data_IF_155728976972
#
_entry.id   IF_155728976972
#
_cell.length_a   1.000
_cell.length_b   1.000
_cell.length_c   1.000
_cell.angle_alpha   90.00
_cell.angle_beta   90.00
_cell.angle_gamma   90.00
#
_symmetry.space_group_name_H-M   'P 1'
#
loop_
_entity.id
_entity.type
_entity.pdbx_description
1 polymer ?
#
# COMPACT_ATOMS: atom_id res chain seq x y z
N UNK A 1 -7.47 3.07 6.68
CA UNK A 1 -6.70 1.91 6.18
C UNK A 1 -6.50 2.06 4.45
N UNK A 2 -6.99 2.10 3.47
CA UNK A 2 -6.32 2.34 2.08
C UNK A 2 -5.15 2.91 2.05
N UNK A 3 -5.48 4.62 2.54
CA UNK A 3 -4.64 5.33 2.45
C UNK A 3 -3.03 4.91 2.99
N UNK A 4 -2.26 4.18 3.82
CA UNK A 4 -2.08 3.74 4.87
C UNK A 4 -0.88 2.61 3.80
N UNK A 5 -2.02 1.79 3.16
CA UNK A 5 -1.68 0.77 1.97
C UNK A 5 -0.91 1.28 0.75
N UNK A 6 -1.60 2.44 0.31
CA UNK A 6 -1.06 2.56 -0.83
C UNK A 6 0.35 3.75 -0.44
N UNK A 7 0.59 4.30 0.52
CA UNK A 7 1.61 5.02 1.07
C UNK A 7 3.05 4.34 1.43
N UNK A 8 2.51 3.00 1.97
CA UNK A 8 3.52 2.02 2.07
C UNK A 8 3.70 1.14 0.84
N UNK A 9 2.93 0.69 -0.27
CA UNK A 9 3.67 0.47 -1.25
C UNK A 9 4.70 1.84 -2.33
N UNK A 10 4.11 2.67 -2.33
CA UNK A 10 5.15 3.80 -2.60
C UNK A 10 6.20 3.65 -1.86
N UNK A 11 6.32 3.60 -0.52
CA UNK A 11 7.83 3.48 0.15
C UNK A 11 8.61 2.17 -0.02
N UNK A 12 7.77 1.12 -0.58
CA UNK A 12 8.47 -0.14 -0.63
C UNK A 12 8.91 -0.45 -2.09
N UNK A 13 8.30 0.95 -3.08
CA UNK A 13 9.15 0.70 -4.40
C UNK A 13 10.14 1.51 -4.44
N UNK A 14 10.41 2.25 -3.05
CA UNK A 14 11.88 3.21 -3.35
C UNK A 14 13.07 2.31 -3.52
N UNK A 15 12.89 0.91 -2.54
CA UNK A 15 13.79 -0.19 -2.53
C UNK A 15 14.07 -0.78 -4.25
N UNK A 16 15.54 -0.51 -4.39
CA UNK A 16 16.08 -0.49 -5.58
C UNK A 16 15.72 -1.90 -6.14
N UNK A 17 16.01 -2.71 -5.02
CA UNK A 17 15.89 -4.74 -5.42
C UNK A 17 14.51 -4.79 -5.93
N UNK A 18 13.68 -4.60 -4.73
CA UNK A 18 11.73 -4.21 -5.01
C UNK A 18 11.57 -3.78 -6.36
N UNK A 19 12.42 -2.63 -6.69
CA UNK A 19 11.76 -2.03 -8.08
C UNK A 19 12.13 -2.92 -9.08
N UNK A 20 13.26 -3.09 -9.00
CA UNK A 20 13.79 -3.76 -9.94
C UNK A 20 12.74 -5.33 -10.70
N UNK A 21 12.49 -5.82 -9.29
CA UNK A 21 11.25 -7.12 -9.68
C UNK A 21 10.17 -6.43 -10.32
N UNK A 22 9.65 -5.75 -9.67
CA UNK A 22 8.15 -4.91 -10.37
C UNK A 22 8.66 -4.61 -11.63
N UNK A 23 9.11 -3.55 -12.01
CA UNK A 23 9.67 -3.55 -13.52
C UNK A 23 9.54 -4.42 -14.23
N UNK A 24 10.30 -5.95 -14.00
CA UNK A 24 10.96 -7.31 -14.60
C UNK A 24 9.42 -7.85 -14.80
N UNK A 25 8.48 -7.32 -14.23
CA UNK A 25 6.78 -7.96 -14.81
C UNK A 25 6.55 -7.64 -15.71
N UNK A 26 6.33 -5.96 -16.07
CA UNK A 26 6.40 -5.47 -16.57
C UNK A 26 4.66 -5.04 -16.59
N UNK A 27 3.92 -5.54 -15.19
CA UNK A 27 2.29 -5.47 -15.30
C UNK A 27 2.24 -4.22 -14.39
N UNK A 28 2.98 -2.96 -14.21
CA UNK A 28 2.94 -1.45 -13.78
C UNK A 28 3.67 -0.46 -14.60
N UNK A 29 4.09 -0.51 -16.01
CA UNK A 29 5.17 0.06 -16.94
C UNK A 29 4.04 1.00 -17.50
N UNK A 30 2.68 1.66 -17.10
CA UNK A 30 2.07 2.39 -17.38
C UNK A 30 1.21 2.74 -16.88
N UNK A 31 0.22 3.77 -17.12
CA UNK A 31 -0.97 3.99 -15.78
C UNK A 31 -2.11 3.21 -15.74
N UNK A 32 -2.27 2.79 -17.00
CA UNK A 32 -3.31 1.48 -17.38
C UNK A 32 -2.84 0.21 -16.66
N UNK A 33 -1.61 -0.56 -16.97
CA UNK A 33 -1.14 -1.59 -16.68
C UNK A 33 -1.16 -1.90 -15.04
N UNK A 34 -0.35 -0.12 -14.20
CA UNK A 34 -0.20 0.04 -12.94
C UNK A 34 -1.88 -0.16 -12.40
N UNK A 35 -2.89 0.00 -13.04
CA UNK A 35 -4.42 0.50 -12.47
C UNK A 35 -4.70 -1.38 -12.73
N UNK A 36 -4.50 -1.92 -13.52
CA UNK A 36 -5.17 -3.31 -13.10
C UNK A 36 -4.31 -3.99 -12.18
N UNK A 37 -3.35 -3.76 -12.14
CA UNK A 37 -2.30 -4.36 -10.86
C UNK A 37 -2.92 -4.20 -9.57
N UNK A 38 -2.93 -2.54 -9.27
CA UNK A 38 -3.02 -2.49 -8.24
C UNK A 38 -4.32 -2.28 -7.36
N UNK A 39 -4.88 -2.82 -8.73
CA UNK A 39 -6.68 -2.92 -8.39
C UNK A 39 -7.17 -4.40 -7.99
N UNK A 40 -6.71 -5.47 -8.38
CA UNK A 40 -6.37 -6.79 -8.22
C UNK A 40 -5.78 -6.88 -7.05
N UNK A 41 -4.53 -5.95 -6.84
CA UNK A 41 -4.30 -5.98 -4.85
C UNK A 41 -5.15 -5.37 -4.16
N UNK A 42 -5.72 -4.30 -4.27
CA UNK A 42 -6.99 -4.18 -3.63
C UNK A 42 -8.11 -5.40 -3.37
N UNK A 43 -8.47 -5.94 -4.21
CA UNK A 43 -9.50 -7.28 -4.63
C UNK A 43 -8.71 -8.13 -3.52
N UNK A 44 -7.84 -8.33 -3.89
CA UNK A 44 -7.11 -9.54 -3.18
C UNK A 44 -7.48 -9.19 -1.84
N UNK A 45 -7.09 -7.83 -1.00
CA UNK A 45 -6.60 -7.45 0.17
C UNK A 45 -8.35 -7.08 1.09
N UNK A 46 -9.84 -6.80 0.15
CA UNK A 46 -10.54 -7.07 0.68
C UNK A 46 -11.14 -8.05 1.15
N UNK A 47 -10.48 -9.06 0.15
CA UNK A 47 -11.23 -10.59 0.55
C UNK A 47 -10.35 -11.35 1.71
N UNK A 48 -9.07 -10.60 2.06
CA UNK A 48 -8.31 -11.00 3.18
C UNK A 48 -9.54 -10.64 4.88
N UNK A 49 -9.82 -9.05 4.18
CA UNK A 49 -10.40 -8.73 5.68
C UNK A 49 -12.30 -8.89 5.32
N UNK A 50 -12.68 -9.54 4.33
CA UNK A 50 -13.65 -9.71 4.33
C UNK A 50 -14.46 -10.96 4.73
N UNK A 51 -13.62 -11.96 4.35
CA UNK A 51 -14.06 -13.25 4.85
C UNK A 51 -13.34 -13.99 5.72
N UNK A 52 -14.59 -15.37 6.78
CA UNK A 52 -13.24 -16.01 8.04
C UNK A 52 -12.23 -16.27 6.58
N UNK A 53 -11.11 -16.49 7.91
CA UNK A 53 -9.71 -17.24 6.80
C UNK A 53 -9.60 -18.60 7.76
N UNK A 54 -10.22 -19.44 6.82
CA UNK A 54 -9.88 -20.69 6.52
C UNK A 54 -10.07 -21.89 5.35
N UNK A 55 -9.30 -22.77 5.44
CA UNK A 55 -9.24 -23.47 4.42
C UNK A 55 -9.88 -24.03 3.14
N UNK A 56 -10.38 -23.37 1.83
CA UNK A 56 -11.23 -23.79 1.36
C UNK A 56 -11.89 -22.35 0.92
N UNK A 57 -12.34 -21.50 1.72
CA UNK A 57 -12.49 -20.11 1.55
C UNK A 57 -12.13 -19.18 0.41
N UNK A 58 -12.73 -18.23 -0.02
CA UNK A 58 -12.54 -17.09 -1.00
C UNK A 58 -10.64 -16.54 -0.58
N UNK A 59 -10.95 -15.82 0.91
CA UNK A 59 -9.61 -15.21 1.22
C UNK A 59 -8.14 -16.35 1.31
N UNK A 60 -8.76 -17.41 1.34
CA UNK A 60 -8.12 -18.48 1.27
C UNK A 60 -6.77 -18.81 0.12
N UNK A 61 -7.77 -19.07 -0.98
CA UNK A 61 -7.70 -19.34 -2.54
C UNK A 61 -6.68 -17.97 -2.79
N UNK A 62 -7.08 -16.53 -2.50
CA UNK A 62 -6.91 -15.78 -2.63
C UNK A 62 -5.53 -15.40 -2.74
N UNK A 63 -4.97 -16.20 -1.39
CA UNK A 63 -3.57 -15.74 -0.50
C UNK A 63 -2.55 -16.59 -1.10
N UNK A 64 -2.66 -18.58 -1.51
CA UNK A 64 -2.13 -18.91 -2.39
C UNK A 64 -2.62 -18.59 -3.85
N UNK A 65 -3.26 -17.97 -4.21
CA UNK A 65 -3.19 -17.18 -5.69
C UNK A 65 -1.60 -16.29 -5.15
N UNK A 66 -2.06 -15.29 -4.52
CA UNK A 66 -0.65 -14.38 -4.74
C UNK A 66 0.64 -14.83 -4.04
N UNK A 67 0.43 -16.07 -3.34
CA UNK A 67 1.86 -16.58 -3.07
C UNK A 67 2.52 -17.55 -4.51
N UNK A 68 1.64 -18.26 -5.27
CA UNK A 68 1.75 -18.48 -6.59
C UNK A 68 2.35 -17.50 -7.60
N UNK A 69 1.74 -16.05 -7.69
CA UNK A 69 1.93 -14.85 -8.00
C UNK A 69 3.53 -14.70 -7.79
N UNK A 70 3.61 -14.61 -6.66
CA UNK A 70 5.12 -14.43 -5.94
C UNK A 70 6.42 -15.12 -6.73
N UNK A 71 6.04 -16.26 -6.27
CA UNK A 71 6.52 -17.54 -6.61
C UNK A 71 7.28 -17.52 -7.77
N UNK A 72 6.04 -17.23 -8.96
CA UNK A 72 6.06 -17.19 -10.63
C UNK A 72 7.30 -15.68 -10.84
N UNK A 73 6.85 -14.96 -10.11
CA UNK A 73 8.09 -13.63 -10.51
C UNK A 73 9.44 -14.03 -10.10
N UNK A 74 9.66 -14.49 -9.19
CA UNK A 74 10.72 -14.93 -8.38
C UNK A 74 11.37 -15.81 -9.07
N UNK A 75 10.81 -16.56 -9.99
CA UNK A 75 11.12 -17.83 -10.76
C UNK A 75 11.48 -16.87 -12.29
N UNK A 76 10.86 -15.83 -12.39
CA UNK A 76 11.03 -15.25 -13.76
C UNK A 76 12.30 -14.67 -13.92
N UNK A 77 12.38 -13.57 -12.37
CA UNK A 77 13.31 -12.86 -12.10
C UNK A 77 14.94 -13.42 -12.20
N UNK A 78 15.21 -14.80 -11.34
CA UNK A 78 16.31 -15.90 -10.88
C UNK A 78 17.36 -15.60 -11.76
N UNK A 79 16.99 -15.26 -13.40
CA UNK A 79 18.31 -15.50 -14.05
C UNK A 79 18.65 -14.09 -14.59
N UNK A 80 18.01 -12.93 -13.92
CA UNK A 80 18.74 -11.97 -14.30
C UNK A 80 18.98 -10.74 -13.78
N UNK A 81 17.67 -10.78 -12.36
CA UNK A 81 18.44 -10.00 -11.11
C UNK A 81 18.42 -10.75 -10.17
N UNK A 82 17.62 -11.27 -8.64
CA UNK A 82 18.00 -12.46 -8.31
C UNK A 82 16.13 -13.02 -7.76
N UNK A 83 16.36 -13.78 -7.18
CA UNK A 83 14.62 -14.79 -6.84
C UNK A 83 14.13 -13.33 -5.46
N UNK A 84 12.96 -13.08 -5.26
CA UNK A 84 12.27 -12.62 -4.07
C UNK A 84 13.26 -12.92 -2.72
N UNK A 85 13.70 -12.53 -2.16
CA UNK A 85 14.07 -12.57 -0.76
C UNK A 85 13.34 -12.71 0.31
N UNK A 86 13.38 -13.25 0.91
CA UNK A 86 12.45 -13.06 2.68
C UNK A 86 12.82 -11.87 3.42
N UNK A 87 13.91 -10.80 3.29
CA UNK A 87 14.08 -9.65 3.96
C UNK A 87 13.14 -8.70 2.64
N UNK A 88 13.14 -8.71 1.49
CA UNK A 88 11.59 -7.76 0.64
C UNK A 88 10.70 -8.67 0.84
N UNK A 89 10.24 -9.54 1.12
CA UNK A 89 8.98 -9.74 1.34
C UNK A 89 8.61 -9.37 2.93
N UNK A 90 9.60 -9.53 3.93
CA UNK A 90 9.15 -8.50 4.89
C UNK A 90 9.04 -7.24 4.60
N UNK A 91 10.06 -5.99 4.14
CA UNK A 91 9.60 -4.78 3.38
C UNK A 91 8.85 -4.66 2.77
N UNK A 92 8.14 -5.47 2.28
CA UNK A 92 6.67 -5.37 1.61
C UNK A 92 5.87 -5.60 2.61
N UNK A 93 6.39 -6.38 3.97
CA UNK A 93 4.73 -6.40 4.96
C UNK A 93 4.89 -5.25 5.43
N UNK A 94 5.84 -4.58 6.06
CA UNK A 94 5.96 -3.05 6.23
C UNK A 94 5.05 -2.06 5.27
N UNK A 95 5.06 -2.54 4.05
CA UNK A 95 4.28 -1.52 3.15
C UNK A 95 2.53 -1.74 3.45
N UNK A 96 2.28 -2.56 3.94
CA UNK A 96 -0.01 -2.94 4.61
C UNK A 96 0.16 -2.64 6.29
N UNK A 97 1.62 -2.41 7.15
CA UNK A 97 1.16 -2.24 8.72
C UNK A 97 1.68 -1.52 9.29
N UNK A 98 2.84 -1.57 8.64
CA UNK A 98 4.51 -0.35 9.09
C UNK A 98 3.66 1.05 9.65
N UNK A 99 3.50 1.97 8.33
CA UNK A 99 2.53 3.35 8.88
C UNK A 99 1.17 3.19 9.88
N UNK A 100 0.77 2.40 9.43
CA UNK A 100 -0.49 2.43 10.54
C UNK A 100 0.10 2.25 11.87
N UNK A 101 0.82 1.18 11.98
CA UNK A 101 1.57 1.44 13.36
C UNK A 101 2.76 1.87 14.16
N UNK A 102 2.54 3.03 13.69
CA UNK A 102 4.25 3.88 13.83
C UNK A 102 3.97 5.28 13.31
N UNK A 103 2.85 5.94 12.09
CA UNK A 103 2.32 6.89 11.91
C UNK A 103 0.78 6.74 12.00
N UNK A 104 0.36 6.62 12.70
CA UNK A 104 -1.25 6.24 12.97
C UNK A 104 -1.77 7.26 12.54
N UNK A 105 -1.70 8.50 13.49
CA UNK A 105 -2.44 9.11 13.34
C UNK A 105 -2.27 10.15 11.88
N UNK A 106 -0.84 10.41 10.93
CA UNK A 106 -0.66 10.89 9.93
C UNK A 106 -1.59 9.74 8.62
N UNK A 107 -1.84 8.41 9.04
CA UNK A 107 -2.80 8.08 8.37
C UNK A 107 -4.13 7.83 8.74
N UNK A 108 -4.70 8.65 9.44
CA UNK A 108 -6.36 8.94 9.43
C UNK A 108 -6.19 7.61 10.96
N UNK A 109 -5.35 7.03 11.84
CA UNK A 109 -6.05 6.03 12.72
C UNK A 109 -5.75 6.54 14.15
N UNK A 110 -7.00 7.33 14.59
CA UNK A 110 -6.24 7.66 15.74
C UNK A 110 -7.18 7.21 17.41
N UNK A 111 -7.36 6.22 17.08
CA UNK A 111 -7.78 5.77 18.35
C UNK A 111 -7.61 3.61 17.74
N UNK A 112 -6.46 3.45 18.73
CA UNK A 112 -6.46 1.80 18.56
C UNK A 112 -5.44 1.74 20.01
N UNK A 113 -6.26 0.65 20.62
CA UNK A 113 -6.12 -0.38 21.91
C UNK A 113 -4.42 -1.10 21.16
N UNK A 114 -4.09 -1.45 22.69
CA UNK A 114 -3.22 -2.13 22.49
C UNK A 114 -3.37 -3.68 21.57
N UNK A 115 -4.60 -3.96 22.16
CA UNK A 115 -5.22 -5.07 21.78
C UNK A 115 -5.81 -5.64 20.57
N UNK A 116 -6.34 -4.01 19.86
CA UNK A 116 -6.71 -3.81 18.48
C UNK A 116 -5.43 -3.89 17.69
N UNK A 117 -4.00 -3.04 18.17
CA UNK A 117 -2.40 -3.40 17.38
C UNK A 117 -1.78 -5.10 17.27
N UNK A 118 -2.39 -5.73 18.71
CA UNK A 118 -1.96 -7.08 18.73
C UNK A 118 -2.60 -7.85 17.72
N UNK A 119 -4.06 -8.20 17.74
CA UNK A 119 -4.86 -8.65 16.58
C UNK A 119 -4.28 -8.10 15.43
N UNK A 120 -4.43 -6.53 15.18
CA UNK A 120 -3.51 -6.25 13.37
C UNK A 120 -2.38 -7.15 13.47
N UNK A 121 -1.63 -6.87 13.66
CA UNK A 121 -0.18 -7.50 13.39
C UNK A 121 -0.20 -8.83 13.60
N UNK A 122 -1.12 -9.53 14.02
CA UNK A 122 -1.14 -11.30 14.00
C UNK A 122 -1.70 -11.12 12.79
N UNK A 123 -3.26 -10.57 12.71
CA UNK A 123 -3.39 -10.63 11.15
C UNK A 123 -2.52 -10.74 10.50
N UNK A 124 -1.82 -9.83 10.05
CA UNK A 124 -0.64 -9.25 9.20
C UNK A 124 0.73 -10.83 9.08
N UNK A 125 1.18 -11.23 10.68
CA UNK A 125 1.82 -12.42 10.38
C UNK A 125 1.29 -13.47 10.12
N UNK A 126 0.16 -13.77 10.23
CA UNK A 126 -0.75 -15.22 9.50
C UNK A 126 -0.22 -14.88 7.93
N UNK A 127 -1.24 -13.40 7.88
CA UNK A 127 -0.53 -13.37 6.04
C UNK A 127 0.47 -13.57 5.62
N UNK A 128 1.99 -12.84 5.96
CA UNK A 128 3.01 -13.00 6.02
C UNK A 128 3.71 -14.93 6.04
N UNK A 129 3.14 -15.21 6.46
CA UNK A 129 3.45 -16.58 6.90
C UNK A 129 2.75 -17.94 5.53
N UNK A 130 1.80 -17.73 5.50
CA UNK A 130 0.86 -17.68 4.12
C UNK A 130 1.69 -17.77 2.89
N UNK A 131 2.36 -16.19 2.82
CA UNK A 131 2.95 -16.24 1.36
C UNK A 131 4.18 -16.51 1.54
N UNK A 132 4.23 -17.15 2.57
CA UNK A 132 5.67 -18.16 2.79
C UNK A 132 7.23 -17.39 3.76
N UNK A 133 6.58 -16.32 4.45
CA UNK A 133 7.81 -15.27 4.97
C UNK A 133 7.87 -16.24 5.89
N UNK A 134 9.13 -16.71 6.64
CA UNK A 134 9.45 -17.56 7.74
C UNK A 134 9.12 -16.68 8.86
N UNK A 135 8.91 -17.66 9.81
CA UNK A 135 8.86 -16.81 11.64
C UNK A 135 9.57 -15.88 12.10
N UNK A 136 11.25 -16.53 11.91
CA UNK A 136 11.96 -15.50 11.89
C UNK A 136 12.27 -14.05 10.83
N UNK A 137 12.12 -13.92 9.77
CA UNK A 137 11.97 -13.22 9.13
C UNK A 137 10.90 -11.96 9.06
N UNK A 138 9.43 -12.99 9.71
CA UNK A 138 8.22 -12.20 9.98
C UNK A 138 8.31 -10.88 10.65
N UNK A 139 7.97 -9.82 9.53
CA UNK A 139 8.13 -8.09 10.66
C UNK A 139 7.42 -8.24 11.53
N UNK A 140 6.00 -8.97 11.25
CA UNK A 140 4.74 -8.62 12.55
C UNK A 140 5.07 -9.96 13.78
N UNK A 141 6.30 -10.51 13.80
CA UNK A 141 6.66 -11.36 14.94
C UNK A 141 6.94 -10.44 16.28
N UNK A 142 6.70 -11.22 17.19
CA UNK A 142 6.83 -10.62 18.96
C UNK A 142 5.86 -9.29 19.30
N UNK A 143 6.49 -8.40 20.07
CA UNK A 143 5.82 -7.90 21.00
C UNK A 143 5.29 -6.48 19.64
N UNK A 144 4.50 -5.75 20.29
CA UNK A 144 3.73 -4.37 19.37
C UNK A 144 4.75 -3.82 19.71
N UNK A 145 5.74 -3.18 20.77
CA UNK A 145 6.44 -2.33 21.41
C UNK A 145 7.72 -2.70 20.17
N UNK A 146 7.96 -4.48 20.12
CA UNK A 146 9.02 -4.35 19.61
C UNK A 146 9.18 -4.19 17.34
N UNK A 147 8.23 -4.28 17.19
CA UNK A 147 7.66 -4.17 16.02
C UNK A 147 7.79 -2.80 15.60
N UNK A 148 6.97 -1.84 16.78
CA UNK A 148 7.17 -0.53 16.50
C UNK A 148 8.83 -0.41 16.37
N UNK A 149 9.47 -0.23 17.33
CA UNK A 149 11.23 0.06 16.73
C UNK A 149 11.33 -0.45 15.69
N UNK A 150 11.28 -1.75 15.31
CA UNK A 150 11.88 -2.16 13.86
C UNK A 150 11.40 -1.62 13.13
N UNK A 151 9.83 -0.93 12.77
CA UNK A 151 9.66 0.01 11.80
C UNK A 151 9.34 0.94 11.41
N UNK A 152 10.48 1.63 12.80
CA UNK A 152 11.09 2.93 12.56
C UNK A 152 12.55 2.69 12.09
N UNK A 153 13.11 1.96 13.01
CA UNK A 153 14.43 1.13 12.03
C UNK A 153 14.41 1.32 10.52
N UNK A 154 13.34 0.36 10.03
CA UNK A 154 13.31 0.13 8.89
C UNK A 154 12.88 1.79 7.86
N UNK A 155 12.40 2.52 8.60
CA UNK A 155 11.37 4.09 8.08
C UNK A 155 13.08 5.09 7.91
N UNK A 156 14.11 4.93 9.15
CA UNK A 156 15.36 5.36 9.00
C UNK A 156 16.33 4.88 7.99
N UNK A 157 16.77 3.49 8.33
CA UNK A 157 17.73 2.85 7.28
C UNK A 157 17.35 2.41 6.24
N UNK A 158 16.23 2.21 5.45
CA UNK A 158 15.83 1.95 4.55
C UNK A 158 14.99 2.85 3.44
N UNK A 159 13.58 2.99 3.94
CA UNK A 159 13.00 3.53 2.87
C UNK A 159 13.44 5.09 2.81
N UNK A 160 13.63 6.00 4.09
CA UNK A 160 14.11 7.73 4.14
C UNK A 160 15.62 7.56 2.94
N UNK A 161 16.70 6.48 3.44
CA UNK A 161 17.32 6.79 2.05
C UNK A 161 17.33 6.75 0.90
N UNK A 162 16.71 5.51 0.71
CA UNK A 162 16.09 4.90 -0.72
C UNK A 162 15.37 5.90 -1.28
N UNK A 163 13.88 6.38 -0.69
CA UNK A 163 13.42 7.46 -1.54
C UNK A 163 14.22 8.76 -1.50
N UNK A 164 14.98 8.95 -0.57
CA UNK A 164 16.23 10.38 -1.02
C UNK A 164 16.97 10.32 -2.40
N UNK A 165 17.13 9.57 -2.78
CA UNK A 165 18.15 9.19 -4.12
C UNK A 165 17.37 9.33 -5.31
N UNK A 166 16.01 9.92 -5.87
CA UNK A 166 15.44 10.55 -6.51
C UNK A 166 15.54 9.71 -7.89
N UNK A 167 15.08 8.12 -7.60
CA UNK A 167 15.67 7.41 -8.63
C UNK A 167 14.80 7.33 -9.59
N UNK A 168 14.79 7.99 -11.06
CA UNK A 168 13.90 7.87 -12.31
C UNK A 168 13.05 6.82 -12.29
N UNK A 169 13.21 5.60 -12.18
CA UNK A 169 12.64 4.47 -12.51
C UNK A 169 11.46 4.35 -11.45
N UNK A 170 11.81 4.82 -9.83
CA UNK A 170 11.08 5.21 -8.93
C UNK A 170 10.11 5.48 -9.60
N UNK A 171 10.61 7.40 -9.52
CA UNK A 171 9.32 8.55 -9.76
C UNK A 171 8.65 7.67 -10.95
N UNK A 172 9.06 7.13 -12.19
CA UNK A 172 8.22 6.88 -13.08
C UNK A 172 7.17 5.99 -12.69
N UNK A 173 7.66 4.58 -12.06
CA UNK A 173 6.55 3.82 -11.39
C UNK A 173 6.07 4.10 -10.42
N UNK A 174 6.25 5.37 -9.48
CA UNK A 174 5.18 5.80 -8.46
C UNK A 174 4.21 6.86 -9.54
N UNK A 175 4.34 7.52 -10.49
CA UNK A 175 3.58 8.22 -11.34
C UNK A 175 2.40 6.96 -12.10
N UNK A 176 2.93 6.27 -12.47
CA UNK A 176 2.37 5.20 -13.24
C UNK A 176 1.01 4.51 -11.89
N UNK A 177 1.57 4.20 -10.93
CA UNK A 177 0.53 3.73 -9.91
C UNK A 177 -0.25 4.77 -9.56
N UNK A 178 0.20 6.15 -9.24
CA UNK A 178 -0.88 7.30 -8.73
C UNK A 178 -1.78 7.43 -9.98
N UNK A 179 -1.49 7.73 -11.09
CA UNK A 179 -2.24 8.11 -11.63
C UNK A 179 -2.96 6.88 -12.25
N UNK A 180 -3.11 5.88 -12.55
CA UNK A 180 -3.81 4.70 -12.14
C UNK A 180 -4.53 4.74 -11.47
N UNK A 181 -4.49 5.02 -10.30
CA UNK A 181 -5.24 4.80 -8.92
C UNK A 181 -6.27 5.92 -9.03
N UNK A 182 -5.80 6.79 -9.68
CA UNK A 182 -6.93 7.91 -9.60
C UNK A 182 -8.44 7.65 -9.85
N UNK A 183 -8.91 6.70 -10.71
CA UNK A 183 -9.98 6.29 -11.00
C UNK A 183 -11.14 5.09 -9.68
N UNK A 184 -10.04 5.09 -8.71
CA UNK A 184 -10.47 4.68 -6.95
C UNK A 184 -10.49 5.56 -6.28
N UNK A 185 -9.62 6.34 -6.58
CA UNK A 185 -9.25 7.53 -5.27
C UNK A 185 -8.94 8.76 -6.60
N UNK A 186 -9.97 9.84 -6.54
CA UNK A 186 -9.82 10.95 -7.73
C UNK A 186 -9.34 12.30 -6.83
N UNK A 187 -9.58 12.18 -5.40
CA UNK A 187 -8.20 12.98 -5.01
C UNK A 187 -6.53 12.58 -4.68
N UNK A 188 -6.25 11.60 -5.53
CA UNK A 188 -4.49 11.52 -5.74
C UNK A 188 -4.17 12.77 -6.27
N UNK A 189 -3.32 12.82 -6.16
CA UNK A 189 -2.17 13.85 -7.48
C UNK A 189 -0.60 13.59 -6.91
N UNK A 190 -0.23 13.15 -7.86
CA UNK A 190 1.28 12.61 -8.05
C UNK A 190 2.38 13.73 -6.96
N UNK A 191 2.46 14.57 -7.42
CA UNK A 191 3.43 15.73 -6.47
C UNK A 191 3.23 15.96 -4.86
N UNK A 192 1.84 15.92 -5.03
CA UNK A 192 0.92 16.04 -3.34
C UNK A 192 1.40 14.85 -2.74
N UNK A 193 1.12 13.73 -3.32
CA UNK A 193 1.12 12.69 -2.62
C UNK A 193 2.27 11.88 -2.08
N UNK A 194 3.44 12.27 -3.34
CA UNK A 194 4.76 11.68 -3.10
C UNK A 194 5.34 12.73 -1.90
N UNK A 195 4.80 13.80 -1.63
CA UNK A 195 5.47 15.14 -0.70
C UNK A 195 4.74 14.40 0.44
N UNK A 196 3.64 13.95 0.57
CA UNK A 196 3.00 13.36 1.58
C UNK A 196 3.65 12.14 1.99
N UNK A 197 4.19 11.31 1.39
CA UNK A 197 4.79 10.33 1.76
C UNK A 197 6.06 10.69 1.88
N UNK A 198 7.10 11.85 1.77
CA UNK A 198 8.03 12.22 2.09
C UNK A 198 8.09 12.55 3.88
N UNK A 199 6.74 13.29 4.12
CA UNK A 199 5.99 13.52 5.62
C UNK A 199 5.90 12.02 6.16
N UNK A 200 5.65 11.20 5.26
CA UNK A 200 5.42 10.16 6.78
C UNK A 200 6.70 9.33 6.86
N UNK A 201 7.76 10.19 6.27
CA UNK A 201 9.12 9.29 7.13
C UNK A 201 9.70 10.19 7.74
N UNK A 202 9.23 11.16 8.02
CA UNK A 202 9.70 12.07 9.14
C UNK A 202 9.01 11.18 9.95
N UNK A 203 9.33 12.19 11.70
CA UNK A 203 9.01 11.70 12.87
C UNK A 203 7.38 11.51 13.15
N UNK A 204 6.99 10.98 13.98
CA UNK A 204 5.46 10.45 14.32
C UNK A 204 4.48 11.92 14.41
N UNK A 205 5.10 12.79 14.93
CA UNK A 205 4.62 13.92 15.56
C UNK A 205 3.15 14.62 14.14
N UNK A 206 2.04 15.11 14.19
CA UNK A 206 1.37 15.54 13.31
C UNK A 206 1.52 17.46 12.78
N UNK A 207 2.85 17.65 12.80
CA UNK A 207 3.35 18.77 12.85
C UNK A 207 3.47 19.35 11.72
N UNK A 208 3.29 20.70 11.19
CA UNK A 208 2.64 21.50 10.02
C UNK A 208 4.57 21.71 9.43
N UNK A 209 5.02 22.24 10.68
CA UNK A 209 6.69 22.37 10.16
C UNK A 209 7.21 21.20 9.57
N UNK A 210 6.98 20.09 9.90
CA UNK A 210 7.49 18.73 9.00
C UNK A 210 6.70 18.48 7.80
N UNK A 211 5.70 19.03 7.20
CA UNK A 211 4.58 19.07 6.20
C UNK A 211 5.44 19.86 4.96
N UNK A 212 6.82 19.43 4.61
CA UNK A 212 7.70 19.96 3.47
C UNK A 212 7.35 19.29 2.74
N UNK A 213 7.78 19.75 0.85
CA UNK A 213 7.72 19.06 -0.04
C UNK A 213 8.98 18.64 -0.09
N UNK A 214 9.10 17.35 -0.61
CA UNK A 214 10.99 17.02 -1.11
C UNK A 214 11.40 16.60 -2.21
N UNK A 215 10.48 16.52 -3.28
CA UNK A 215 10.97 16.51 -4.55
C UNK A 215 10.58 17.79 -5.44
N UNK A 216 9.52 18.31 -5.39
CA UNK A 216 8.70 19.09 -6.49
C UNK A 216 8.15 20.61 -5.70
N UNK A 217 8.51 21.71 -6.37
CA UNK A 217 8.11 23.00 -5.68
C UNK A 217 6.67 22.90 -6.45
N UNK A 218 5.74 22.60 -5.32
CA UNK A 218 4.27 22.52 -5.41
C UNK A 218 3.52 23.89 -5.89
N UNK A 219 2.53 23.73 -7.02
CA UNK A 219 2.00 24.93 -7.33
C UNK A 219 0.70 25.04 -6.08
N UNK A 220 0.40 26.31 -6.24
CA UNK A 220 -0.95 26.54 -4.80
C UNK A 220 -2.11 25.45 -4.68
N UNK A 221 -2.27 24.72 -6.36
CA UNK A 221 -3.47 23.69 -5.97
C UNK A 221 -3.11 22.28 -5.34
N UNK A 222 -1.79 21.78 -5.34
CA UNK A 222 -0.66 20.85 -5.28
C UNK A 222 -0.27 21.11 -3.57
N UNK A 223 0.07 21.76 -3.21
CA UNK A 223 -0.05 22.50 -2.10
C UNK A 223 -1.34 22.40 -1.22
N UNK A 224 -2.40 23.48 -1.69
CA UNK A 224 -3.62 23.05 -1.00
C UNK A 224 -4.47 21.27 -0.90
N UNK A 225 -3.99 20.71 -2.06
CA UNK A 225 -4.26 19.30 -1.75
C UNK A 225 -3.03 18.33 -0.82
N UNK A 226 -2.06 19.03 -0.58
CA UNK A 226 -1.27 18.03 0.44
C UNK A 226 -1.68 18.93 1.91
N UNK A 227 -1.70 19.87 2.35
CA UNK A 227 -2.19 20.04 3.30
C UNK A 227 -4.19 19.99 3.93
N UNK A 228 -4.49 19.33 2.89
CA UNK A 228 -6.04 18.83 2.59
C UNK A 228 -6.17 17.64 2.72
N UNK A 229 -5.16 16.70 2.88
CA UNK A 229 -4.87 15.77 3.23
C UNK A 229 -4.21 15.38 5.06
N UNK A 230 -3.30 16.24 4.73
CA UNK A 230 -2.77 16.54 6.36
C UNK A 230 -3.62 16.81 7.45
N UNK A 231 -4.36 17.39 6.78
CA UNK A 231 -6.05 18.21 7.41
C UNK A 231 -7.07 16.74 8.51
N UNK A 232 -7.41 16.43 6.93
CA UNK A 232 -8.16 15.00 6.62
C UNK A 232 -7.44 14.00 7.65
N UNK A 233 -6.29 13.27 7.20
CA UNK A 233 -5.48 12.28 7.94
C UNK A 233 -5.22 12.84 9.32
N UNK A 234 -4.47 13.68 9.85
CA UNK A 234 -3.98 14.39 11.23
C UNK A 234 -5.16 14.83 12.29
N UNK A 235 -6.70 14.86 11.71
CA UNK A 235 -7.52 16.25 12.40
C UNK A 235 -9.19 15.28 12.16
N UNK A 236 -9.32 15.63 10.96
CA UNK A 236 -10.93 15.12 10.62
C UNK A 236 -11.32 13.70 11.39
N UNK A 237 -10.34 12.36 10.70
CA UNK A 237 -10.26 11.05 10.91
C UNK A 237 -10.57 10.86 12.43
N UNK A 238 -9.82 11.85 13.84
CA UNK A 238 -10.19 11.55 14.99
C UNK A 238 -11.53 11.63 15.49
N UNK A 239 -12.68 12.69 14.25
CA UNK A 239 -13.99 12.47 14.57
C UNK A 239 -14.91 10.80 14.23
N UNK A 240 -16.21 11.01 14.95
CA UNK A 240 -16.68 9.47 14.75
C UNK A 240 -17.59 9.73 13.19
N UNK A 241 -17.63 10.52 13.48
CA UNK A 241 -19.22 11.69 12.53
C UNK A 241 -18.22 10.98 11.01
N UNK A 242 -17.16 11.80 10.93
CA UNK A 242 -16.16 11.63 9.43
C UNK A 242 -15.65 10.27 9.14
N UNK A 243 -14.96 9.62 10.35
CA UNK A 243 -15.05 8.12 10.08
C UNK A 243 -15.92 7.28 9.41
N UNK A 244 -17.34 7.50 9.94
CA UNK A 244 -18.67 7.07 9.35
C UNK A 244 -19.24 7.28 8.06
N UNK A 245 -18.58 8.54 7.35
CA UNK A 245 -19.10 9.23 6.29
C UNK A 245 -18.19 8.76 5.84
N UNK A 246 -16.34 8.84 5.48
CA UNK A 246 -15.60 8.42 4.46
C UNK A 246 -15.55 7.02 4.52
N UNK A 247 -15.84 6.17 5.48
CA UNK A 247 -16.33 4.61 5.46
C UNK A 247 -17.20 4.40 4.36
N UNK A 248 -18.67 5.03 4.22
CA UNK A 248 -19.46 4.89 3.41
C UNK A 248 -19.00 5.16 2.10
N UNK A 249 -18.26 6.35 1.88
CA UNK A 249 -17.72 7.29 0.58
C UNK A 249 -16.71 5.89 0.16
N UNK A 250 -15.98 5.24 0.66
CA UNK A 250 -15.19 4.22 0.58
C UNK A 250 -16.14 3.10 -0.02
N UNK A 251 -16.98 2.40 0.54
CA UNK A 251 -17.55 1.15 0.45
C UNK A 251 -18.72 1.36 -0.81
N UNK A 252 -19.11 2.63 -1.38
CA UNK A 252 -19.60 3.07 -2.49
C UNK A 252 -18.05 3.25 -3.25
N UNK A 253 -17.21 3.84 -3.23
CA UNK A 253 -16.21 3.69 -4.47
C UNK A 253 -15.56 2.27 -4.79
N UNK A 254 -15.66 1.81 -3.80
CA UNK A 254 -15.28 0.05 -3.99
C UNK A 254 -16.71 -0.72 -4.55
N UNK A 255 -17.69 -0.32 -4.47
CA UNK A 255 -18.88 -1.02 -5.00
C UNK A 255 -18.75 -0.25 -6.57
N UNK A 256 -18.61 0.63 -7.11
CA UNK A 256 -18.45 1.09 -8.14
C UNK A 256 -17.41 0.73 -9.13
N UNK A 257 -16.31 0.47 -8.48
CA UNK A 257 -15.23 -0.22 -9.01
C UNK A 257 -15.13 -1.45 -9.55
N UNK A 258 -15.98 -2.16 -8.62
CA UNK A 258 -16.53 -3.77 -8.34
C UNK A 258 -17.25 -4.24 -9.64
N UNK A 259 -18.69 -2.93 -10.05
CA UNK A 259 -19.90 -3.35 -11.06
C UNK A 259 -20.27 -2.48 -11.84
N UNK A 260 -19.44 -1.09 -11.53
CA UNK A 260 -19.79 0.27 -12.68
C UNK A 260 -18.37 0.83 -12.53
N UNK A 261 -17.53 0.55 -12.76
CA UNK A 261 -16.00 1.36 -12.93
C UNK A 261 -16.01 2.78 -13.71
N UNK A 262 -16.91 3.87 -13.66
CA UNK A 262 -17.23 4.35 -14.48
C UNK A 262 -15.56 5.30 -14.66
N UNK A 263 -15.10 5.53 -14.34
CA UNK A 263 -13.83 6.83 -13.91
C UNK A 263 -12.96 5.73 -14.56
N UNK A 264 -12.55 4.78 -14.74
CA UNK A 264 -12.00 3.86 -15.50
C UNK A 264 -12.24 3.42 -16.71
N UNK A 265 -13.31 3.59 -16.64
CA UNK A 265 -14.13 3.32 -18.16
C UNK A 265 -13.91 4.81 -19.26
N UNK A 266 -14.15 6.28 -18.30
CA UNK A 266 -13.20 6.84 -19.17
C UNK A 266 -11.85 7.45 -19.10
N UNK A 267 -10.99 6.68 -18.48
CA UNK A 267 -9.35 6.80 -18.52
C UNK A 267 -8.82 6.07 -19.36
N UNK A 268 -9.25 3.94 -19.77
CA UNK A 268 -8.97 3.16 -19.23
C UNK A 268 -9.82 2.55 -20.81
N UNK A 269 -11.01 2.99 -21.34
CA UNK A 269 -11.75 2.38 -21.96
C UNK A 269 -12.38 0.63 -21.42
N UNK A 270 -13.76 0.34 -21.73
CA UNK A 270 -14.66 -0.33 -21.04
C UNK A 270 -13.56 -1.89 -21.21
N UNK A 271 -12.81 -2.32 -21.58
CA UNK A 271 -12.31 -3.53 -21.69
C UNK A 271 -11.14 -3.45 -20.59
N UNK A 272 -10.52 -2.45 -20.57
CA UNK A 272 -9.35 -2.93 -19.74
C UNK A 272 -9.85 -2.03 -18.56
N UNK A 273 -11.12 -1.23 -18.00
CA UNK A 273 -11.18 -1.34 -17.18
C UNK A 273 -11.81 -1.87 -16.11
N UNK A 274 -12.41 -3.28 -16.13
CA UNK A 274 -12.99 -4.01 -15.21
C UNK A 274 -11.74 -5.11 -15.30
N UNK A 275 -11.45 -5.12 -13.48
CA UNK A 275 -10.72 -5.87 -12.37
C UNK A 275 -11.50 -6.85 -11.96
N UNK A 276 -11.12 -8.31 -12.20
CA UNK A 276 -11.82 -9.63 -11.42
C UNK A 276 -10.76 -10.25 -10.91
N UNK A 277 -11.30 -10.61 -9.97
CA UNK A 277 -10.10 -11.91 -9.39
C UNK A 277 -10.61 -13.40 -10.00
N UNK A 278 -9.81 -13.64 -10.48
CA UNK A 278 -10.14 -15.43 -11.05
C UNK A 278 -9.59 -16.06 -9.98
N UNK A 279 -10.07 -16.63 -8.83
CA UNK A 279 -9.99 -17.34 -7.98
C UNK A 279 -10.60 -18.83 -7.92
N UNK A 280 -9.49 -19.86 -8.84
CA UNK A 280 -9.61 -21.01 -8.71
C UNK A 280 -9.44 -21.97 -7.90
N UNK A 281 -10.57 -22.58 -7.34
CA UNK A 281 -10.41 -23.27 -6.11
C UNK A 281 -8.94 -24.18 -6.35
N UNK A 282 -8.11 -24.24 -5.34
CA UNK A 282 -7.23 -24.78 -5.17
C UNK A 282 -7.50 -26.43 -4.60
N UNK A 283 -7.08 -27.35 -5.67
CA UNK A 283 -7.28 -28.54 -5.23
C UNK A 283 -6.33 -29.19 -3.89
#
# INVERSE_FOLDING_TARGET
>A
MFFNKLSGLLVVMGVPSILKILMATNMSSSDKTAYRRYMATILHMLQWYDEDFKPGTEAWNSLLQVRRMHNAASKKCAKKLNRITQAEMALTQFGFCGFALVRSKKVGIHSGTEEDWAAFLHFWRVIGWMLGIEDRFNLCQGSVQNIRKICNLLIDRVYRPSIGKKDPDFLSMTRYMLNGMWCMTPSLKYESTLSYVWFLLQDGNCSLEDLKPHYFELTAYQSFKMYLTHYVMCTLFAYNWFRVFHNYVHNVSVWLMKNFPFLAYYEFGFRDSRVVLNLKKVE
#
